data_IF_527759683199
#
_entry.id   IF_527759683199
#
_cell.length_a   1.000
_cell.length_b   1.000
_cell.length_c   1.000
_cell.angle_alpha   90.00
_cell.angle_beta   90.00
_cell.angle_gamma   90.00
#
_symmetry.space_group_name_H-M   'P 1'
#
loop_
_entity.id
_entity.type
_entity.pdbx_description
1 polymer ?
#
# COMPACT_ATOMS: atom_id res chain seq x y z
N UNK A 1 11.81 -17.50 -16.53
CA UNK A 1 11.88 -16.90 -15.09
C UNK A 1 12.02 -15.51 -14.77
N UNK A 2 11.27 -13.86 -15.60
CA UNK A 2 11.66 -13.10 -15.19
C UNK A 2 12.45 -12.85 -14.04
N UNK A 3 13.38 -12.17 -13.40
CA UNK A 3 13.62 -11.08 -12.19
C UNK A 3 13.27 -10.18 -12.77
N UNK A 4 11.97 -9.93 -11.49
CA UNK A 4 11.25 -8.53 -11.15
C UNK A 4 12.38 -7.51 -10.64
N UNK A 5 14.05 -7.84 -9.77
CA UNK A 5 14.63 -6.95 -9.43
C UNK A 5 15.55 -6.33 -9.98
N UNK A 6 15.77 -6.52 -11.15
CA UNK A 6 17.06 -5.77 -12.20
C UNK A 6 16.33 -4.28 -12.54
N UNK A 7 15.06 -3.87 -12.59
CA UNK A 7 15.19 -2.11 -13.37
C UNK A 7 15.49 -1.46 -11.66
N UNK A 8 14.92 -2.12 -10.48
CA UNK A 8 15.08 -1.11 -8.94
C UNK A 8 16.32 -1.37 -8.27
N UNK A 9 17.38 -3.09 -9.12
CA UNK A 9 18.66 -3.13 -9.05
C UNK A 9 19.42 -2.28 -9.42
N UNK A 10 19.23 -1.97 -10.64
CA UNK A 10 20.14 -0.88 -11.52
C UNK A 10 19.95 0.61 -11.70
N UNK A 11 19.03 1.04 -10.43
CA UNK A 11 19.13 2.55 -10.61
C UNK A 11 18.33 3.48 -11.59
N UNK A 12 18.23 2.15 -12.47
CA UNK A 12 17.49 3.10 -13.82
C UNK A 12 15.98 3.05 -13.37
N UNK A 13 15.79 4.78 -13.55
CA UNK A 13 13.98 5.37 -13.57
C UNK A 13 13.47 5.10 -14.83
N UNK A 14 12.56 4.04 -14.59
CA UNK A 14 11.67 3.75 -15.56
C UNK A 14 10.20 4.61 -15.52
N UNK A 15 10.10 5.13 -16.98
CA UNK A 15 9.13 5.70 -16.68
C UNK A 15 7.44 4.83 -16.48
N UNK A 16 7.02 5.70 -15.83
CA UNK A 16 5.11 4.39 -15.34
C UNK A 16 4.45 4.36 -17.07
N UNK A 17 4.92 4.54 -17.58
CA UNK A 17 4.47 3.99 -19.49
C UNK A 17 5.12 2.45 -19.31
N UNK A 18 6.55 2.65 -19.12
CA UNK A 18 7.55 1.12 -18.80
C UNK A 18 7.15 0.13 -17.86
N UNK A 19 6.63 0.81 -17.02
CA UNK A 19 6.60 -0.04 -15.67
C UNK A 19 4.70 -0.59 -16.06
N UNK A 20 3.75 0.13 -16.57
CA UNK A 20 2.69 -0.67 -17.08
C UNK A 20 2.69 -1.21 -17.62
N UNK A 21 3.83 -0.81 -18.93
CA UNK A 21 3.94 -2.31 -20.29
C UNK A 21 4.49 -3.16 -19.49
N UNK A 22 5.41 -4.03 -18.73
CA UNK A 22 5.99 -4.70 -17.84
C UNK A 22 5.01 -5.39 -16.99
N UNK A 23 3.95 -4.81 -16.46
CA UNK A 23 3.20 -5.16 -15.24
C UNK A 23 2.12 -6.38 -16.07
N UNK A 24 1.59 -5.48 -17.56
CA UNK A 24 0.70 -5.65 -18.30
C UNK A 24 1.13 -7.06 -18.88
N UNK A 25 2.46 -7.01 -19.67
CA UNK A 25 3.22 -8.43 -19.99
C UNK A 25 3.52 -9.79 -19.02
N UNK A 26 3.51 -9.20 -17.50
CA UNK A 26 4.01 -9.99 -16.46
C UNK A 26 2.71 -10.75 -15.99
N UNK A 27 1.29 -10.11 -16.79
CA UNK A 27 -0.06 -10.71 -16.05
C UNK A 27 -0.65 -11.07 -17.58
N UNK A 28 -0.48 -10.69 -18.23
CA UNK A 28 -0.66 -11.83 -20.14
C UNK A 28 -2.14 -10.57 -20.05
N UNK A 29 -1.81 -9.10 -20.05
CA UNK A 29 -2.76 -8.61 -19.71
C UNK A 29 -2.57 -8.41 -21.33
N UNK A 30 -3.29 -7.93 -22.07
CA UNK A 30 -3.35 -7.50 -23.89
C UNK A 30 -3.03 -5.94 -23.93
N UNK A 31 -1.50 -5.62 -23.87
CA UNK A 31 -0.91 -4.72 -24.44
C UNK A 31 -1.99 -3.33 -24.97
N UNK A 32 -2.95 -3.95 -25.74
CA UNK A 32 -4.19 -2.91 -26.45
C UNK A 32 -5.22 -3.28 -26.12
N UNK A 33 -5.72 -3.34 -24.55
CA UNK A 33 -6.40 -3.43 -23.78
C UNK A 33 -6.51 -1.78 -23.44
N UNK A 34 -5.70 -0.80 -23.59
CA UNK A 34 -5.03 0.74 -22.85
C UNK A 34 -6.20 1.31 -24.16
N UNK A 35 -6.56 1.00 -24.95
CA UNK A 35 -8.13 1.76 -25.05
C UNK A 35 -9.56 1.10 -24.20
N UNK A 36 -9.64 1.07 -22.88
CA UNK A 36 -10.40 1.05 -22.11
C UNK A 36 -11.29 2.16 -22.87
N UNK A 37 -11.94 1.85 -23.82
CA UNK A 37 -13.05 2.50 -24.64
C UNK A 37 -14.48 2.95 -23.37
N UNK A 38 -13.95 4.12 -23.02
CA UNK A 38 -14.69 5.40 -22.44
C UNK A 38 -15.12 6.00 -23.58
N UNK A 39 -15.42 5.45 -24.66
CA UNK A 39 -16.54 5.82 -25.79
C UNK A 39 -17.62 5.00 -25.70
N UNK A 40 -17.31 3.69 -24.74
CA UNK A 40 -18.97 2.82 -24.92
C UNK A 40 -19.40 3.17 -23.07
N UNK A 41 -19.42 4.18 -22.94
CA UNK A 41 -19.71 4.67 -21.70
C UNK A 41 -21.38 5.50 -21.91
N UNK A 42 -22.33 4.58 -22.39
CA UNK A 42 -23.47 5.46 -22.86
C UNK A 42 -23.67 6.77 -21.46
N UNK A 43 -23.96 7.60 -21.82
CA UNK A 43 -23.79 8.61 -21.10
C UNK A 43 -25.23 8.67 -20.31
N UNK A 44 -26.25 7.82 -20.82
CA UNK A 44 -28.02 7.11 -20.17
C UNK A 44 -27.48 6.03 -19.50
N UNK A 45 -26.48 5.43 -18.89
CA UNK A 45 -26.46 4.54 -17.94
C UNK A 45 -26.79 4.78 -16.64
N UNK A 46 -28.26 4.04 -15.82
CA UNK A 46 -28.32 4.57 -15.04
C UNK A 46 -27.66 5.27 -13.64
N UNK A 47 -27.80 6.23 -12.95
CA UNK A 47 -26.83 6.95 -12.17
C UNK A 47 -26.53 5.95 -11.12
N UNK A 48 -25.02 5.71 -11.34
CA UNK A 48 -23.80 4.89 -10.57
C UNK A 48 -24.50 5.04 -9.08
N UNK A 49 -24.75 3.64 -8.73
CA UNK A 49 -24.61 3.56 -7.10
C UNK A 49 -23.61 4.90 -6.22
N UNK A 50 -24.40 5.11 -5.15
CA UNK A 50 -23.68 6.12 -4.72
C UNK A 50 -21.97 5.32 -4.21
N UNK A 51 -20.80 6.04 -5.37
CA UNK A 51 -19.39 5.54 -4.60
C UNK A 51 -19.30 5.94 -3.15
N UNK A 52 -19.43 4.68 -2.63
CA UNK A 52 -18.67 5.10 -1.00
C UNK A 52 -17.17 5.87 -1.48
N UNK A 53 -17.31 7.10 -0.88
CA UNK A 53 -15.87 7.92 -0.48
C UNK A 53 -14.55 6.83 -0.58
N UNK A 54 -13.89 6.99 -1.21
CA UNK A 54 -12.09 6.15 -1.66
C UNK A 54 -11.76 7.20 -0.15
N UNK A 55 -11.34 6.07 1.14
CA UNK A 55 -10.25 6.28 2.24
C UNK A 55 -9.05 6.32 1.90
N UNK A 56 -8.28 7.52 1.52
CA UNK A 56 -6.79 7.36 1.73
C UNK A 56 -6.63 6.83 3.07
N UNK A 57 -5.31 6.50 2.89
CA UNK A 57 -3.80 6.46 4.47
C UNK A 57 -2.87 6.83 3.95
N UNK A 58 -2.00 7.17 4.46
CA UNK A 58 -0.55 7.77 4.28
C UNK A 58 0.18 7.75 5.30
N UNK A 59 1.11 7.02 5.35
CA UNK A 59 2.62 6.88 6.26
C UNK A 59 2.74 8.10 7.18
N UNK A 60 2.43 7.65 8.62
CA UNK A 60 2.51 8.51 9.53
C UNK A 60 3.99 9.78 9.28
N UNK A 61 4.01 11.39 8.82
CA UNK A 61 5.29 11.44 9.45
C UNK A 61 4.87 12.74 10.43
N UNK A 62 6.14 12.82 10.50
CA UNK A 62 6.76 14.11 11.58
C UNK A 62 6.27 15.60 10.96
N UNK A 63 6.43 16.08 10.08
CA UNK A 63 6.90 17.32 9.72
C UNK A 63 4.69 17.70 10.33
N UNK A 64 4.76 18.91 10.76
CA UNK A 64 3.13 19.72 11.03
C UNK A 64 2.69 19.94 9.50
N UNK A 65 3.40 20.31 8.49
CA UNK A 65 2.68 20.69 7.44
C UNK A 65 2.13 19.62 6.73
N UNK A 66 3.26 18.20 6.64
CA UNK A 66 2.31 17.38 6.15
C UNK A 66 1.28 16.65 6.34
N UNK A 67 1.13 16.58 7.71
CA UNK A 67 -0.33 16.00 8.47
C UNK A 67 -1.08 17.07 8.46
N UNK A 68 -1.49 18.77 8.42
CA UNK A 68 -2.44 19.44 7.86
C UNK A 68 -2.91 19.02 6.42
N UNK A 69 -1.71 18.44 5.40
CA UNK A 69 -2.07 18.16 4.46
C UNK A 69 -3.06 17.13 3.96
N UNK A 70 -2.97 16.32 4.76
CA UNK A 70 -3.83 14.78 5.12
C UNK A 70 -4.92 15.49 5.86
N UNK A 71 -4.79 16.14 7.13
CA UNK A 71 -5.94 16.65 7.01
C UNK A 71 -6.99 17.03 6.27
N UNK A 72 -6.53 18.04 5.63
CA UNK A 72 -6.94 18.90 4.73
C UNK A 72 -7.51 17.76 3.48
N UNK A 73 -6.85 17.00 3.00
CA UNK A 73 -7.60 15.78 2.08
C UNK A 73 -8.58 14.85 2.72
N UNK A 74 -8.78 14.84 4.41
CA UNK A 74 -9.40 13.72 4.53
C UNK A 74 -9.24 12.58 4.90
N UNK A 75 -7.18 12.50 4.45
CA UNK A 75 -6.40 11.03 4.50
C UNK A 75 -6.21 10.62 6.17
N UNK A 76 -6.31 9.68 6.42
CA UNK A 76 -5.66 8.66 7.87
C UNK A 76 -4.55 8.76 7.82
N UNK A 77 -3.92 8.34 8.66
CA UNK A 77 -2.57 8.03 8.98
C UNK A 77 -2.34 6.63 9.27
N UNK A 78 -1.14 5.67 8.64
CA UNK A 78 -0.75 4.71 8.63
C UNK A 78 0.44 4.57 9.44
N UNK A 79 0.02 3.72 10.76
CA UNK A 79 1.14 3.40 11.47
C UNK A 79 2.27 2.77 11.39
N UNK A 80 3.57 2.48 11.27
CA UNK A 80 4.37 1.39 11.51
C UNK A 80 5.45 1.19 12.66
N UNK A 81 5.58 0.06 12.86
CA UNK A 81 6.01 -0.30 14.27
C UNK A 81 7.78 -0.07 14.28
N UNK A 82 8.08 0.31 12.71
CA UNK A 82 9.25 0.98 12.84
C UNK A 82 9.77 2.12 13.34
N UNK A 83 8.09 2.95 12.94
CA UNK A 83 7.63 5.09 13.01
C UNK A 83 7.02 5.23 14.32
N UNK A 84 6.74 6.43 14.39
CA UNK A 84 5.94 6.61 15.37
C UNK A 84 4.54 5.91 15.56
N UNK A 85 4.51 5.37 16.92
CA UNK A 85 3.01 5.00 16.90
C UNK A 85 1.76 5.91 17.61
N UNK A 86 2.31 7.18 17.43
CA UNK A 86 0.98 7.87 17.79
C UNK A 86 0.59 9.10 16.92
N UNK A 87 -0.77 8.74 16.99
CA UNK A 87 -1.65 9.37 15.81
C UNK A 87 -2.35 10.74 15.72
N UNK A 88 -1.55 11.49 17.22
CA UNK A 88 -1.69 12.54 17.05
C UNK A 88 -3.30 12.74 17.52
N UNK A 89 -4.34 12.37 17.29
CA UNK A 89 -5.44 12.63 17.46
C UNK A 89 -6.22 12.11 15.75
N UNK A 90 -5.56 11.42 14.84
CA UNK A 90 -6.07 11.13 13.71
C UNK A 90 -6.78 9.81 13.65
N UNK A 91 -8.04 9.32 12.89
CA UNK A 91 -8.10 8.27 12.77
C UNK A 91 -6.86 7.57 11.89
N UNK A 92 -6.11 5.72 12.43
CA UNK A 92 -5.10 5.23 11.77
C UNK A 92 -5.58 3.96 11.33
N UNK A 93 -4.68 3.36 10.94
CA UNK A 93 -4.46 1.98 10.66
C UNK A 93 -3.26 1.78 11.28
N UNK A 94 -2.86 -0.01 11.00
CA UNK A 94 -1.41 0.08 11.84
C UNK A 94 -1.03 -1.18 9.77
N UNK A 95 -0.03 -0.64 9.89
CA UNK A 95 1.19 -1.37 8.96
C UNK A 95 1.40 -2.38 9.43
N UNK A 96 2.33 -3.79 9.19
CA UNK A 96 3.40 -4.60 10.00
C UNK A 96 4.53 -4.56 9.62
N UNK A 97 5.22 -3.76 9.02
CA UNK A 97 6.17 -3.01 8.64
C UNK A 97 7.11 -4.17 8.17
N UNK A 98 6.51 -4.86 7.40
CA UNK A 98 7.89 -6.04 6.42
C UNK A 98 8.41 -4.99 5.23
N UNK A 99 7.71 -4.34 5.13
CA UNK A 99 8.48 -3.46 3.57
C UNK A 99 9.84 -2.67 4.17
N UNK A 100 9.43 -2.56 5.74
CA UNK A 100 10.41 -2.13 5.84
C UNK A 100 11.71 -2.47 6.05
N UNK A 101 11.50 -3.85 6.65
CA UNK A 101 12.56 -4.52 7.05
C UNK A 101 13.27 -4.98 5.79
N UNK A 102 12.16 -5.67 4.63
CA UNK A 102 12.58 -6.16 3.74
C UNK A 102 13.39 -5.55 2.67
N UNK A 103 13.38 -3.47 2.42
CA UNK A 103 14.22 -2.68 1.84
C UNK A 103 15.54 -2.40 2.85
N UNK A 104 15.57 -2.66 3.76
CA UNK A 104 16.67 -2.84 5.00
C UNK A 104 17.95 -4.04 4.98
N UNK A 105 17.36 -5.18 4.38
CA UNK A 105 17.29 -6.85 4.24
C UNK A 105 17.54 -7.27 5.73
N UNK A 106 16.90 -6.65 6.18
CA UNK A 106 16.29 -7.51 7.68
C UNK A 106 15.31 -8.22 7.56
N UNK A 107 15.41 -9.26 8.66
CA UNK A 107 14.14 -10.40 8.44
C UNK A 107 12.91 -9.43 9.09
N UNK A 108 12.00 -9.89 9.38
CA UNK A 108 10.26 -9.53 9.89
C UNK A 108 10.19 -9.18 11.17
N UNK A 109 10.51 -8.27 12.31
CA UNK A 109 10.52 -8.12 13.50
C UNK A 109 9.29 -8.30 14.43
N UNK A 110 8.73 -9.75 14.23
CA UNK A 110 7.02 -9.77 14.86
C UNK A 110 7.36 -9.80 16.40
N UNK A 111 8.03 -9.69 17.40
CA UNK A 111 7.93 -8.69 18.29
C UNK A 111 7.68 -7.39 18.81
N UNK A 112 8.30 -6.13 17.48
CA UNK A 112 8.13 -5.03 17.40
C UNK A 112 6.66 -5.01 17.20
N UNK A 113 6.21 -5.74 16.17
CA UNK A 113 4.84 -5.78 15.94
C UNK A 113 3.47 -6.03 16.43
N UNK A 114 3.75 -7.37 17.19
CA UNK A 114 3.30 -7.36 18.48
C UNK A 114 2.77 -6.47 19.62
N UNK A 115 4.17 -5.77 19.86
CA UNK A 115 4.35 -4.79 20.78
C UNK A 115 3.03 -3.26 20.40
N UNK A 116 3.21 -3.42 19.34
CA UNK A 116 2.66 -2.15 18.25
C UNK A 116 1.07 -2.40 18.38
N UNK A 117 0.91 -3.84 17.90
CA UNK A 117 -0.81 -4.68 18.53
C UNK A 117 -1.41 -4.14 19.92
N UNK A 118 -0.38 -4.22 20.68
CA UNK A 118 -1.11 -4.33 21.92
C UNK A 118 -1.34 -2.82 22.28
N UNK A 119 -0.27 -1.89 21.79
CA UNK A 119 -0.42 -0.70 21.83
C UNK A 119 -1.31 0.21 21.06
N UNK A 120 -1.61 0.25 20.17
CA UNK A 120 -2.45 0.81 18.86
C UNK A 120 -3.23 -0.08 18.78
N UNK A 121 -3.48 -1.01 18.19
CA UNK A 121 -4.22 -2.62 17.78
C UNK A 121 -6.07 -1.87 17.62
N UNK A 122 -6.50 -1.91 19.11
CA UNK A 122 -7.82 -1.97 20.22
C UNK A 122 -8.63 -0.73 18.70
N UNK A 123 -7.67 0.22 18.79
CA UNK A 123 -8.78 1.85 17.98
C UNK A 123 -8.21 1.62 16.43
N UNK A 124 -7.26 1.23 16.01
CA UNK A 124 -6.52 1.08 14.59
C UNK A 124 -8.58 0.86 13.73
N UNK A 125 -8.16 1.14 12.17
CA UNK A 125 -9.54 1.28 11.40
C UNK A 125 -9.49 -0.41 10.92
N UNK A 126 -7.99 -0.87 10.66
CA UNK A 126 -7.57 -1.95 10.83
C UNK A 126 -5.90 -2.21 11.03
N UNK A 127 -5.87 -3.58 10.43
CA UNK A 127 -4.51 -4.20 10.47
C UNK A 127 -3.46 -4.71 9.67
N UNK A 128 -2.72 -4.26 9.19
CA UNK A 128 -2.18 -5.47 8.00
C UNK A 128 -1.25 -6.88 8.97
N UNK A 129 -1.75 -7.90 7.93
CA UNK A 129 -1.45 -9.03 8.87
C UNK A 129 -0.06 -9.14 8.75
N UNK A 130 1.03 -9.83 9.35
CA UNK A 130 2.70 -10.24 8.95
C UNK A 130 2.62 -11.06 7.90
N UNK A 131 3.24 -10.51 6.80
CA UNK A 131 3.68 -11.26 5.52
C UNK A 131 4.94 -11.34 5.52
N UNK A 132 5.33 -11.87 4.32
CA UNK A 132 6.80 -12.04 3.69
C UNK A 132 6.95 -11.39 2.28
N UNK A 133 7.42 -10.32 2.14
CA UNK A 133 8.08 -9.56 1.18
C UNK A 133 8.14 -10.74 -0.12
N UNK A 134 7.32 -10.63 -1.38
CA UNK A 134 7.45 -11.20 -2.16
C UNK A 134 7.85 -12.99 -1.98
N UNK A 135 7.18 -13.36 -1.13
CA UNK A 135 6.96 -14.69 -0.11
C UNK A 135 6.02 -15.68 -0.69
N UNK A 136 5.12 -15.09 -1.12
CA UNK A 136 4.31 -16.25 -2.27
C UNK A 136 2.94 -17.12 -1.13
N UNK A 137 3.30 -18.48 -0.73
CA UNK A 137 2.33 -19.18 0.14
C UNK A 137 3.08 -18.67 1.31
N UNK A 138 4.27 -18.55 1.21
CA UNK A 138 5.06 -18.83 2.62
C UNK A 138 4.23 -17.15 3.44
N UNK A 139 4.06 -16.17 2.31
CA UNK A 139 3.68 -15.12 3.38
C UNK A 139 1.79 -15.34 3.77
N UNK A 140 1.15 -16.33 2.75
CA UNK A 140 -0.08 -16.41 3.43
C UNK A 140 0.48 -17.69 4.45
N UNK A 141 0.66 -18.45 4.72
CA UNK A 141 1.15 -19.34 5.45
C UNK A 141 1.27 -18.44 7.07
N UNK A 142 1.90 -17.57 6.69
CA UNK A 142 2.35 -16.54 8.15
C UNK A 142 0.72 -15.85 8.46
N UNK A 143 0.48 -15.65 7.91
CA UNK A 143 -1.23 -14.56 7.93
C UNK A 143 -2.42 -15.45 8.56
N UNK A 144 -2.08 -16.28 8.46
CA UNK A 144 -2.98 -17.35 8.66
C UNK A 144 -2.80 -18.09 10.17
#
# INVERSE_FOLDING_TARGET
MFHWTEPYRTGQKTSPTQFFAAYAAYYGMDENADELNLAGLDENEAPAAPRTPLRGYASMTGTRRNLAALDQAGWRVLLSPAGSLDPRGRRYSLDNGAWSAFQQGTAFDADAFLKAVDKVGEHADWIVLPDIVMGGQASLDLSL
#
